data_IF_691986171396
#
_entry.id   IF_691986171396
#
_cell.length_a   1.000
_cell.length_b   1.000
_cell.length_c   1.000
_cell.angle_alpha   90.00
_cell.angle_beta   90.00
_cell.angle_gamma   90.00
#
_symmetry.space_group_name_H-M   'P 1'
#
loop_
_entity.id
_entity.type
_entity.pdbx_description
1 polymer ?
#
# COMPACT_ATOMS: atom_id res chain seq x y z
N UNK A 1 10.36 -13.62 -23.72
CA UNK A 1 10.72 -13.71 -22.04
C UNK A 1 9.10 -13.76 -21.72
N UNK A 2 8.27 -13.88 -20.76
CA UNK A 2 7.37 -13.98 -19.72
C UNK A 2 7.45 -12.16 -19.37
N UNK A 3 6.40 -11.70 -19.46
CA UNK A 3 6.36 -10.17 -18.63
C UNK A 3 6.38 -10.74 -16.90
N UNK A 4 7.31 -9.47 -16.40
CA UNK A 4 7.86 -9.57 -15.31
C UNK A 4 7.03 -8.71 -14.66
N UNK A 5 5.51 -8.97 -13.41
CA UNK A 5 4.73 -8.07 -13.17
C UNK A 5 5.15 -7.88 -11.64
N UNK A 6 5.41 -6.91 -10.64
CA UNK A 6 5.55 -6.67 -9.50
C UNK A 6 3.96 -5.22 -9.09
N UNK A 7 2.98 -6.51 -8.10
CA UNK A 7 2.05 -5.94 -7.75
C UNK A 7 2.30 -5.76 -5.92
N UNK A 8 2.22 -4.62 -5.88
CA UNK A 8 2.57 -3.95 -4.81
C UNK A 8 1.25 -3.74 -3.11
N UNK A 9 0.94 -4.42 -2.12
CA UNK A 9 -0.33 -3.81 -1.27
C UNK A 9 0.64 -3.13 -0.83
N UNK A 10 0.22 -1.68 -1.30
CA UNK A 10 0.70 0.03 -0.77
C UNK A 10 0.12 0.06 0.64
N UNK A 11 -1.13 -0.06 1.09
CA UNK A 11 -1.71 0.75 1.95
C UNK A 11 -0.71 -0.61 3.71
N UNK A 12 -0.89 -1.80 2.89
CA UNK A 12 0.27 -2.71 4.27
C UNK A 12 1.86 -1.98 4.31
N UNK A 13 2.33 -1.79 2.72
CA UNK A 13 3.34 -1.33 2.92
C UNK A 13 3.92 -0.01 3.69
N UNK A 14 2.53 0.85 3.26
CA UNK A 14 2.84 2.67 4.23
C UNK A 14 2.78 2.12 5.75
N UNK A 15 1.91 1.34 6.49
CA UNK A 15 1.86 0.72 7.33
C UNK A 15 3.36 0.64 8.19
N UNK A 16 3.95 -0.47 7.27
CA UNK A 16 5.76 -1.24 7.49
C UNK A 16 6.52 0.11 7.33
N UNK A 17 6.03 1.49 6.57
CA UNK A 17 7.23 2.11 6.13
C UNK A 17 6.85 3.15 7.50
N UNK A 18 5.90 3.19 8.23
CA UNK A 18 5.68 4.49 9.36
C UNK A 18 5.87 3.63 10.56
N UNK A 19 5.60 2.38 11.04
CA UNK A 19 5.90 2.03 12.12
C UNK A 19 7.67 1.57 11.96
N UNK A 20 8.28 1.57 10.78
CA UNK A 20 9.58 1.18 10.58
C UNK A 20 10.90 2.04 10.77
N UNK A 21 10.09 3.70 10.72
CA UNK A 21 11.23 4.45 11.07
C UNK A 21 10.14 5.64 12.25
N UNK A 22 11.19 6.27 12.99
CA UNK A 22 10.66 6.68 14.10
C UNK A 22 9.73 7.81 13.36
N UNK A 23 8.59 8.98 14.25
CA UNK A 23 8.76 10.05 13.55
C UNK A 23 8.80 11.31 13.03
N UNK A 24 9.84 11.26 14.38
CA UNK A 24 10.37 12.70 14.60
C UNK A 24 11.95 12.05 13.15
N UNK A 25 12.34 11.16 12.61
CA UNK A 25 13.64 11.13 12.18
C UNK A 25 13.57 11.80 10.87
N UNK A 26 12.56 12.05 9.91
CA UNK A 26 12.07 12.89 8.84
C UNK A 26 11.02 14.03 8.69
N UNK A 27 11.48 15.18 8.66
CA UNK A 27 10.55 15.93 8.47
C UNK A 27 10.67 17.03 7.40
N UNK A 28 9.16 17.31 6.78
CA UNK A 28 9.57 18.47 5.92
C UNK A 28 9.68 19.83 6.45
N UNK A 29 9.89 20.80 5.21
CA UNK A 29 10.36 22.23 5.65
C UNK A 29 9.57 22.47 6.70
N UNK A 30 7.63 22.57 6.42
CA UNK A 30 7.19 22.87 7.33
C UNK A 30 6.87 22.40 8.75
N UNK A 31 7.32 21.74 8.97
CA UNK A 31 7.56 20.67 10.35
C UNK A 31 6.29 18.92 10.31
N UNK A 32 5.83 18.84 9.10
CA UNK A 32 5.63 17.73 8.69
C UNK A 32 5.75 16.02 8.83
N UNK A 33 5.80 15.43 9.69
CA UNK A 33 6.38 14.16 9.22
C UNK A 33 6.41 13.31 7.93
N UNK A 34 7.38 12.86 7.61
CA UNK A 34 7.72 12.35 5.91
C UNK A 34 8.24 11.28 6.39
N UNK A 35 8.59 10.55 7.62
CA UNK A 35 8.73 8.73 7.70
C UNK A 35 8.59 7.51 7.02
N UNK A 36 6.62 8.03 6.61
CA UNK A 36 6.26 6.81 5.99
C UNK A 36 6.62 7.07 4.55
N UNK A 37 6.39 8.91 3.70
CA UNK A 37 6.36 9.06 2.65
C UNK A 37 8.20 8.50 2.70
N UNK A 38 9.39 8.56 2.90
CA UNK A 38 10.66 8.23 3.05
C UNK A 38 10.81 7.24 3.19
N UNK A 39 10.31 5.93 4.05
CA UNK A 39 10.23 4.82 4.67
C UNK A 39 9.43 3.83 2.79
N UNK A 40 8.61 4.33 2.40
CA UNK A 40 7.71 3.86 1.25
C UNK A 40 8.38 3.83 0.00
N UNK A 41 9.39 5.05 0.11
CA UNK A 41 10.22 5.01 -1.59
C UNK A 41 11.04 4.65 -1.38
N UNK A 42 12.08 4.34 -0.25
CA UNK A 42 12.97 3.96 0.01
C UNK A 42 12.69 2.27 -0.08
N UNK A 43 11.63 1.76 0.11
CA UNK A 43 11.45 0.44 0.22
C UNK A 43 10.95 0.33 -1.61
N UNK A 44 10.12 1.06 -2.25
CA UNK A 44 9.71 1.08 -3.57
C UNK A 44 11.37 1.01 -4.18
N UNK A 45 11.88 1.92 -3.98
CA UNK A 45 13.10 1.70 -4.90
C UNK A 45 13.84 0.86 -4.79
N UNK A 46 14.18 0.16 -3.82
CA UNK A 46 14.94 -0.94 -3.45
C UNK A 46 14.09 -2.65 -4.69
N UNK A 47 13.03 -2.54 -4.34
CA UNK A 47 12.16 -3.69 -4.88
C UNK A 47 12.08 -3.57 -6.17
N UNK A 48 12.22 -2.04 -7.15
CA UNK A 48 12.47 -2.12 -8.79
C UNK A 48 13.87 -2.34 -8.47
N UNK A 49 14.91 -1.78 -8.34
CA UNK A 49 16.38 -2.04 -7.85
C UNK A 49 16.58 -3.50 -8.74
N UNK A 50 15.85 -4.11 -7.29
CA UNK A 50 16.13 -5.51 -7.24
C UNK A 50 15.51 -6.34 -7.93
N UNK A 51 14.21 -6.25 -7.79
CA UNK A 51 13.47 -7.12 -8.68
C UNK A 51 13.21 -6.94 -10.60
N UNK A 52 13.58 -5.45 -10.83
CA UNK A 52 13.40 -5.07 -12.19
C UNK A 52 12.09 -5.17 -13.10
N UNK A 53 11.12 -5.39 -12.80
CA UNK A 53 9.71 -5.63 -13.02
C UNK A 53 9.72 -4.63 -14.37
N UNK A 54 9.16 -5.32 -14.93
CA UNK A 54 8.54 -4.33 -16.38
C UNK A 54 7.07 -4.11 -16.52
N UNK A 55 6.61 -4.66 -15.35
CA UNK A 55 5.49 -3.43 -15.13
C UNK A 55 5.20 -3.44 -13.30
N UNK A 56 4.53 -2.45 -13.10
CA UNK A 56 4.33 -2.14 -11.17
C UNK A 56 2.90 -1.31 -11.42
N UNK A 57 2.34 -1.95 -10.42
CA UNK A 57 1.20 -1.30 -9.88
C UNK A 57 1.01 -1.44 -8.07
N UNK A 58 0.62 -0.26 -7.48
CA UNK A 58 0.34 0.04 -5.98
C UNK A 58 -0.86 -0.17 -5.87
N UNK A 59 -1.76 -1.26 -5.11
CA UNK A 59 -2.61 -1.44 -4.90
C UNK A 59 -2.92 -0.93 -3.57
N UNK A 60 -4.24 -0.25 -3.03
CA UNK A 60 -4.58 0.29 -1.98
C UNK A 60 -6.02 0.19 -1.92
N UNK A 61 -6.00 0.11 -0.17
CA UNK A 61 -7.34 0.21 0.61
C UNK A 61 -8.01 1.50 0.23
N UNK A 62 -9.34 1.27 -0.62
CA UNK A 62 -10.39 2.43 -0.39
C UNK A 62 -11.62 2.01 0.50
N UNK A 63 -11.57 1.04 1.16
CA UNK A 63 -12.29 0.54 2.37
C UNK A 63 -11.58 -0.70 3.03
N UNK A 64 -10.75 -0.14 3.82
CA UNK A 64 -10.30 -1.70 5.13
C UNK A 64 -11.14 -2.41 5.43
N UNK A 65 -12.65 -2.02 5.84
CA UNK A 65 -13.05 -3.52 6.79
C UNK A 65 -14.85 -3.33 5.65
N UNK A 66 -14.61 -3.84 4.26
CA UNK A 66 -15.47 -4.05 3.50
C UNK A 66 -16.33 -4.36 3.73
N UNK A 67 -18.29 -3.83 3.15
CA UNK A 67 -19.45 -4.34 3.86
C UNK A 67 -19.86 -5.74 3.70
N UNK A 68 -18.93 -6.29 2.54
CA UNK A 68 -19.27 -7.80 2.01
C UNK A 68 -18.65 -8.73 2.75
N UNK A 69 -17.60 -8.26 3.71
CA UNK A 69 -16.71 -9.56 4.02
C UNK A 69 -17.40 -9.19 5.73
N UNK A 70 -17.98 -8.46 6.01
CA UNK A 70 -18.66 -8.07 7.38
C UNK A 70 -19.96 -8.61 7.22
N UNK A 71 -20.55 -9.04 6.11
CA UNK A 71 -21.98 -9.51 6.18
C UNK A 71 -21.79 -11.48 6.29
N UNK A 72 -20.60 -11.70 5.95
CA UNK A 72 -19.90 -13.23 6.08
C UNK A 72 -19.32 -13.23 7.39
N UNK A 73 -18.81 -12.32 7.88
CA UNK A 73 -17.67 -12.22 9.23
C UNK A 73 -18.30 -11.19 9.95
N UNK A 74 -18.93 -10.92 10.53
CA UNK A 74 -19.42 -9.98 11.57
C UNK A 74 -17.96 -9.82 12.13
N UNK A 75 -17.29 -10.42 12.49
CA UNK A 75 -16.09 -9.99 13.42
C UNK A 75 -15.07 -9.68 12.89
N UNK A 76 -15.34 -10.04 11.31
CA UNK A 76 -13.50 -9.09 10.51
C UNK A 76 -13.51 -7.45 10.76
N UNK A 77 -12.08 -7.99 11.78
CA UNK A 77 -11.24 -6.64 11.44
C UNK A 77 -12.06 -6.11 12.63
N UNK A 78 -13.05 -6.50 13.80
CA UNK A 78 -13.49 -5.39 14.65
C UNK A 78 -12.02 -5.10 15.92
N UNK A 79 -11.35 -5.77 16.00
CA UNK A 79 -9.85 -5.52 16.80
C UNK A 79 -9.44 -3.76 16.15
N UNK A 80 -9.76 -3.73 15.12
CA UNK A 80 -8.79 -2.87 14.22
C UNK A 80 -9.98 -1.30 14.57
N UNK A 81 -11.07 -1.75 14.63
CA UNK A 81 -12.12 -0.73 15.15
C UNK A 81 -11.87 -0.38 16.95
N UNK A 82 -11.90 -1.16 17.48
CA UNK A 82 -11.28 -1.15 18.92
C UNK A 82 -9.99 0.06 19.08
N UNK A 83 -9.03 -0.15 18.22
CA UNK A 83 -7.64 0.75 18.25
C UNK A 83 -7.54 1.56 17.85
N UNK A 84 -8.72 2.05 17.13
CA UNK A 84 -8.93 3.21 16.31
C UNK A 84 -8.94 3.79 15.12
N UNK A 85 -8.49 4.84 14.34
CA UNK A 85 -8.30 5.00 12.75
C UNK A 85 -6.65 4.78 12.75
N UNK A 86 -6.35 5.21 11.68
CA UNK A 86 -5.14 5.42 11.59
C UNK A 86 -4.30 6.55 11.99
N UNK A 87 -2.69 6.53 12.98
CA UNK A 87 -2.22 6.85 13.68
C UNK A 87 -2.70 8.48 12.80
N UNK A 88 -2.18 9.63 13.66
CA UNK A 88 -2.83 11.07 13.25
C UNK A 88 -1.45 11.52 12.33
N UNK A 89 0.00 11.00 12.87
CA UNK A 89 0.99 11.36 12.07
C UNK A 89 1.25 10.83 10.49
N UNK A 90 0.13 9.58 10.20
CA UNK A 90 0.44 8.63 9.26
C UNK A 90 -0.50 9.51 8.29
N UNK A 91 -2.34 9.91 8.99
CA UNK A 91 -3.03 10.77 8.02
C UNK A 91 -2.31 11.38 6.77
N UNK A 92 -1.81 12.52 7.13
CA UNK A 92 -1.39 13.51 5.96
C UNK A 92 -0.41 13.18 4.84
N UNK A 93 0.41 11.86 5.38
CA UNK A 93 1.36 11.25 4.66
C UNK A 93 0.85 9.81 3.44
N UNK A 94 -0.21 9.92 3.84
CA UNK A 94 -1.35 8.85 2.96
C UNK A 94 -1.14 9.55 1.50
N UNK A 95 -1.76 10.93 1.31
CA UNK A 95 -1.85 11.03 -0.07
C UNK A 95 -0.65 11.61 -0.56
N UNK A 96 0.07 12.56 0.39
CA UNK A 96 1.24 12.22 -0.22
C UNK A 96 2.27 11.35 -1.06
N UNK A 97 2.48 9.77 -0.60
CA UNK A 97 2.98 8.82 -0.60
C UNK A 97 1.93 8.79 -2.17
N UNK A 98 0.87 8.61 -2.53
CA UNK A 98 0.22 8.17 -3.79
C UNK A 98 0.00 9.44 -4.94
N UNK A 99 0.86 10.75 -4.07
CA UNK A 99 0.56 11.76 -5.12
C UNK A 99 1.77 12.56 -5.75
N UNK A 100 2.78 11.36 -4.73
CA UNK A 100 4.48 11.30 -5.53
C UNK A 100 4.23 9.80 -6.72
N UNK A 101 4.00 9.00 -6.10
CA UNK A 101 4.19 7.96 -7.04
C UNK A 101 3.27 8.48 -8.69
N UNK A 102 1.75 8.92 -8.19
CA UNK A 102 1.39 9.22 -9.78
C UNK A 102 2.53 10.51 -10.68
N UNK A 103 3.21 11.02 -9.93
CA UNK A 103 3.89 12.39 -10.47
C UNK A 103 5.28 11.39 -11.28
N UNK A 104 5.63 10.34 -10.69
CA UNK A 104 6.87 9.99 -11.08
C UNK A 104 6.37 8.64 -12.21
N UNK A 105 4.68 7.97 -12.45
CA UNK A 105 4.39 7.75 -13.66
C UNK A 105 4.07 6.30 -13.29
N UNK A 106 4.33 5.90 -11.58
CA UNK A 106 3.85 4.65 -11.02
C UNK A 106 2.43 4.39 -10.68
N UNK A 107 1.72 3.16 -11.52
CA UNK A 107 0.40 3.15 -11.26
C UNK A 107 -0.24 3.07 -9.81
N UNK A 108 -1.44 3.43 -9.35
CA UNK A 108 -1.78 3.54 -8.07
C UNK A 108 -3.13 3.07 -8.20
N UNK A 109 -3.47 1.91 -8.15
CA UNK A 109 -4.92 1.53 -8.28
C UNK A 109 -5.87 0.91 -6.46
N UNK A 110 -7.29 2.01 -6.65
CA UNK A 110 -7.92 1.25 -5.44
C UNK A 110 -9.33 1.46 -5.64
N UNK A 111 -10.44 0.23 -5.47
CA UNK A 111 -11.59 0.29 -5.80
C UNK A 111 -12.81 0.80 -4.39
N UNK A 112 -13.53 1.29 -4.59
CA UNK A 112 -14.47 2.14 -4.18
C UNK A 112 -15.15 1.03 -2.97
N UNK A 113 -15.28 0.27 -1.67
CA UNK A 113 -15.71 -0.69 -1.19
C UNK A 113 -14.72 -1.85 -0.89
N UNK A 114 -13.63 -2.04 -1.57
CA UNK A 114 -12.60 -3.18 -1.63
C UNK A 114 -11.35 -2.59 -0.72
N UNK A 115 -10.24 -3.70 -0.60
CA UNK A 115 -9.31 -3.81 -0.26
C UNK A 115 -8.16 -3.91 -1.35
N UNK A 116 -6.78 -3.59 -0.97
CA UNK A 116 -5.90 -3.65 -1.93
C UNK A 116 -5.82 -4.95 -2.43
N UNK A 117 -6.18 -5.76 -1.75
CA UNK A 117 -5.70 -7.65 -1.97
C UNK A 117 -7.20 -8.03 -2.73
N UNK A 118 -8.21 -6.97 -2.94
CA UNK A 118 -8.93 -7.69 -3.77
C UNK A 118 -8.38 -6.71 -5.49
N UNK A 119 -7.96 -5.52 -5.30
CA UNK A 119 -7.67 -5.34 -6.64
C UNK A 119 -6.75 -6.12 -7.42
N UNK A 120 -5.62 -6.65 -6.42
CA UNK A 120 -4.70 -7.53 -6.81
C UNK A 120 -4.91 -9.03 -7.68
N UNK A 121 -6.05 -9.78 -6.31
CA UNK A 121 -6.43 -10.62 -7.03
C UNK A 121 -7.35 -10.52 -8.37
N UNK A 122 -7.96 -9.13 -8.45
CA UNK A 122 -8.63 -9.09 -9.86
C UNK A 122 -7.84 -8.98 -10.40
N UNK A 123 -6.63 -8.08 -10.55
CA UNK A 123 -5.52 -8.49 -11.88
C UNK A 123 -5.07 -9.50 -11.98
N UNK A 124 -4.85 -10.46 -11.52
CA UNK A 124 -4.18 -11.31 -11.76
C UNK A 124 -4.47 -12.14 -12.83
N UNK A 125 -5.71 -12.49 -13.01
CA UNK A 125 -6.32 -13.16 -14.18
C UNK A 125 -6.29 -12.19 -15.45
N UNK A 126 -5.81 -11.02 -15.50
CA UNK A 126 -5.60 -10.64 -17.11
C UNK A 126 -4.24 -10.63 -17.07
N UNK A 127 -3.26 -11.35 -16.18
CA UNK A 127 -1.74 -10.62 -16.43
C UNK A 127 -1.25 -12.13 -17.02
N UNK A 128 -0.31 -12.09 -18.29
CA UNK A 128 0.22 -12.99 -18.65
C UNK A 128 1.60 -12.57 -18.44
N UNK A 129 2.40 -13.43 -17.64
CA UNK A 129 3.50 -14.55 -17.69
C UNK A 129 3.83 -14.08 -15.79
N UNK A 130 5.08 -13.72 -15.86
CA UNK A 130 5.68 -14.01 -14.12
C UNK A 130 4.99 -12.78 -13.55
N UNK A 131 4.41 -12.96 -11.76
CA UNK A 131 3.78 -12.37 -11.00
C UNK A 131 4.58 -12.42 -9.90
N UNK A 132 4.83 -10.98 -9.59
CA UNK A 132 5.39 -11.33 -7.15
C UNK A 132 4.62 -10.51 -7.16
N UNK A 133 3.71 -10.55 -5.83
CA UNK A 133 3.01 -9.84 -5.11
C UNK A 133 4.18 -9.69 -3.56
N UNK A 134 3.78 -8.54 -3.36
CA UNK A 134 4.42 -7.42 -2.41
C UNK A 134 3.67 -7.30 -1.42
N UNK A 135 3.62 -7.82 -0.01
CA UNK A 135 2.63 -7.68 1.08
C UNK A 135 3.46 -7.81 2.34
N UNK A 136 3.03 -7.14 3.30
CA UNK A 136 3.21 -7.26 4.95
C UNK A 136 2.53 -8.02 5.86
N UNK A 137 0.81 -8.22 4.95
CA UNK A 137 0.07 -9.16 5.34
C UNK A 137 0.55 -10.16 5.51
N UNK A 138 -0.10 -11.54 6.46
CA UNK A 138 0.89 -12.45 6.64
C UNK A 138 -0.34 -13.61 6.04
N UNK A 139 -1.43 -12.83 5.82
CA UNK A 139 -2.44 -13.72 5.16
C UNK A 139 -2.24 -13.53 3.69
#
# INVERSE_FOLDING_TARGET
>A
MAANWLLLDGSSLMFRAFFGIPVGTFKAPDGQPVNAVRGFLDMLARLVSDRKPKALVVATDEDWRPAFRVKVIASYKTARLERGAMPAELQPQEPIIWAILNAIGVEVMGAAGFEAEDVIASLLPKITGTVEIVTGDRD
#
